data_IF_651737892252
#
_entry.id   IF_651737892252
#
_cell.length_a   1.000
_cell.length_b   1.000
_cell.length_c   1.000
_cell.angle_alpha   90.00
_cell.angle_beta   90.00
_cell.angle_gamma   90.00
#
_symmetry.space_group_name_H-M   'P 1'
#
loop_
_entity.id
_entity.type
_entity.pdbx_description
1 polymer ?
#
# COMPACT_ATOMS: atom_id res chain seq x y z
N UNK A 1 -14.86 -13.89 -17.02
CA UNK A 1 -15.45 -12.55 -16.31
C UNK A 1 -14.82 -11.79 -15.36
N UNK A 2 -13.93 -12.72 -14.56
CA UNK A 2 -13.87 -12.42 -13.29
C UNK A 2 -12.41 -11.79 -13.20
N UNK A 3 -11.50 -12.04 -13.74
CA UNK A 3 -9.97 -11.44 -13.41
C UNK A 3 -10.10 -9.97 -13.53
N UNK A 4 -11.09 -9.20 -13.42
CA UNK A 4 -11.52 -7.75 -13.46
C UNK A 4 -11.56 -6.85 -12.27
N UNK A 5 -12.31 -8.02 -11.39
CA UNK A 5 -12.59 -8.11 -9.77
C UNK A 5 -11.66 -8.33 -9.07
N UNK A 6 -10.65 -8.97 -9.38
CA UNK A 6 -9.79 -9.69 -8.47
C UNK A 6 -8.49 -8.46 -8.71
N UNK A 7 -8.47 -8.02 -9.99
CA UNK A 7 -7.60 -6.90 -9.89
C UNK A 7 -8.03 -5.42 -9.28
N UNK A 8 -9.42 -5.19 -9.04
CA UNK A 8 -9.84 -4.25 -8.56
C UNK A 8 -9.61 -3.75 -7.39
N UNK A 9 -9.70 -5.55 -6.57
CA UNK A 9 -9.32 -5.76 -5.18
C UNK A 9 -8.10 -6.01 -4.73
N UNK A 10 -7.52 -6.14 -5.40
CA UNK A 10 -5.56 -5.83 -5.32
C UNK A 10 -5.47 -4.21 -5.75
N UNK A 11 -5.79 -3.72 -6.13
CA UNK A 11 -5.75 -1.99 -6.23
C UNK A 11 -6.30 -1.63 -5.27
N UNK A 12 -7.89 -1.74 -4.77
CA UNK A 12 -7.49 -1.23 -3.13
C UNK A 12 -6.97 -1.58 -2.55
N UNK A 13 -6.41 -2.64 -2.12
CA UNK A 13 -5.68 -3.32 -1.33
C UNK A 13 -4.19 -2.60 -1.24
N UNK A 14 -3.69 -2.73 -2.40
CA UNK A 14 -2.01 -1.89 -2.71
C UNK A 14 -2.19 -0.71 -2.10
N UNK A 15 -3.18 0.01 -2.68
CA UNK A 15 -3.63 1.34 -2.00
C UNK A 15 -3.78 1.45 -0.72
N UNK A 16 -4.00 0.78 0.28
CA UNK A 16 -4.52 0.82 1.59
C UNK A 16 -2.94 0.55 2.30
N UNK A 17 -2.37 -0.58 1.94
CA UNK A 17 -1.26 -0.25 1.85
C UNK A 17 0.05 0.84 1.73
N UNK A 18 -0.31 1.59 0.56
CA UNK A 18 0.07 2.63 0.03
C UNK A 18 -0.20 3.28 1.41
N UNK A 19 -1.29 3.80 1.70
CA UNK A 19 -1.81 5.02 3.08
C UNK A 19 -1.15 4.12 4.20
N UNK A 20 -1.17 3.01 4.65
CA UNK A 20 -0.73 2.39 6.03
C UNK A 20 0.86 3.20 6.21
N UNK A 21 1.59 2.80 4.79
CA UNK A 21 2.91 2.59 4.49
C UNK A 21 3.18 4.52 4.27
N UNK A 22 2.32 5.32 4.35
CA UNK A 22 2.20 6.74 3.94
C UNK A 22 3.19 7.77 4.90
N UNK A 23 3.36 7.07 6.15
CA UNK A 23 4.11 8.01 7.29
C UNK A 23 5.56 8.13 6.68
N UNK A 24 6.10 7.20 5.88
CA UNK A 24 7.19 7.23 5.58
C UNK A 24 7.69 7.00 3.82
N UNK A 25 7.13 8.18 3.31
CA UNK A 25 6.47 8.40 1.87
C UNK A 25 8.18 8.76 1.30
N UNK A 26 9.51 9.22 2.07
CA UNK A 26 10.57 8.88 1.47
C UNK A 26 11.01 7.22 0.78
N UNK A 27 10.26 6.05 1.68
CA UNK A 27 10.88 5.18 1.57
C UNK A 27 10.17 4.12 0.72
N UNK A 28 8.59 4.18 0.11
CA UNK A 28 7.89 3.31 -0.72
C UNK A 28 8.57 3.06 -2.05
N UNK A 29 9.54 3.14 -2.52
CA UNK A 29 10.49 2.44 -3.83
C UNK A 29 11.54 1.68 -3.00
N UNK A 30 12.00 1.80 -2.09
CA UNK A 30 12.73 0.74 -1.35
C UNK A 30 12.42 -0.38 -1.06
N UNK A 31 10.78 -0.57 -0.95
CA UNK A 31 10.15 -1.81 -0.31
C UNK A 31 9.77 -2.77 -1.54
N UNK A 32 10.45 -3.99 -1.24
CA UNK A 32 10.53 -5.63 -1.71
C UNK A 32 9.76 -6.21 -1.26
N UNK A 33 9.33 -6.96 -2.66
CA UNK A 33 8.49 -8.72 -2.17
C UNK A 33 9.46 -9.25 -2.14
N UNK A 34 10.31 -9.53 -1.18
CA UNK A 34 11.25 -10.78 -1.35
C UNK A 34 11.45 -11.31 0.15
N UNK A 35 12.47 -12.65 0.26
CA UNK A 35 12.22 -13.21 1.95
C UNK A 35 13.02 -12.47 2.50
N UNK A 36 13.67 -11.25 2.40
CA UNK A 36 15.12 -10.95 3.46
C UNK A 36 14.21 -8.94 3.47
N UNK A 37 13.03 -8.89 3.12
CA UNK A 37 12.21 -7.91 3.24
C UNK A 37 11.09 -7.66 3.46
N UNK A 38 10.40 -9.05 3.48
CA UNK A 38 8.70 -8.70 3.50
C UNK A 38 8.86 -10.40 4.72
N UNK A 39 8.57 -9.88 5.96
CA UNK A 39 8.29 -10.72 6.97
C UNK A 39 6.66 -10.79 7.63
N UNK A 40 6.11 -11.71 7.56
CA UNK A 40 4.86 -11.92 8.39
C UNK A 40 4.84 -12.11 9.53
N UNK A 41 4.04 -11.96 10.76
CA UNK A 41 4.46 -12.02 11.85
C UNK A 41 3.18 -13.43 12.45
N UNK A 42 3.40 -13.99 13.28
CA UNK A 42 2.64 -15.25 13.87
C UNK A 42 1.05 -14.69 13.99
N UNK A 43 0.16 -15.25 13.34
CA UNK A 43 -1.12 -15.23 13.48
C UNK A 43 -1.26 -14.38 12.54
N UNK A 44 -1.04 -13.64 11.42
CA UNK A 44 -0.79 -12.15 10.48
C UNK A 44 -0.67 -11.07 11.46
N UNK A 45 -0.88 -11.18 12.71
CA UNK A 45 -0.48 -10.33 13.43
C UNK A 45 -0.01 -9.04 12.75
N UNK A 46 1.18 -9.07 12.38
CA UNK A 46 2.08 -8.04 11.56
C UNK A 46 2.84 -8.54 10.25
N UNK A 47 3.14 -7.37 9.90
CA UNK A 47 4.29 -7.72 8.67
C UNK A 47 4.46 -6.18 8.64
N UNK A 48 6.10 -7.23 8.02
CA UNK A 48 7.53 -6.02 8.27
C UNK A 48 7.93 -5.96 7.41
N UNK A 49 8.05 -4.76 6.83
CA UNK A 49 9.00 -4.49 5.66
C UNK A 49 10.19 -4.07 5.55
N UNK A 50 11.29 -4.50 5.38
CA UNK A 50 12.90 -3.92 5.30
C UNK A 50 12.72 -3.03 4.09
N UNK A 51 13.15 -2.13 3.89
CA UNK A 51 14.11 -1.02 2.95
C UNK A 51 14.84 -2.35 2.55
N UNK A 52 15.57 -2.03 0.95
CA UNK A 52 16.48 -2.91 0.43
C UNK A 52 17.97 -1.98 1.13
N UNK A 53 18.81 -2.74 1.36
CA UNK A 53 20.25 -2.69 1.55
C UNK A 53 20.85 -1.64 0.52
N UNK A 54 21.38 -0.83 1.09
CA UNK A 54 21.74 0.30 0.13
C UNK A 54 20.84 1.71 0.39
N UNK A 55 19.43 1.84 0.19
CA UNK A 55 18.60 2.81 0.59
C UNK A 55 18.74 4.17 1.30
N UNK A 56 19.23 5.05 0.52
CA UNK A 56 19.50 6.50 1.40
C UNK A 56 18.50 7.46 1.01
N UNK A 57 17.18 7.37 2.35
CA UNK A 57 16.50 8.21 2.28
C UNK A 57 16.88 9.74 2.48
N UNK A 58 16.16 10.31 1.33
CA UNK A 58 16.49 11.92 1.62
C UNK A 58 15.79 12.90 2.48
N UNK A 59 15.28 12.16 3.71
CA UNK A 59 15.55 12.58 5.36
C UNK A 59 16.41 11.50 5.79
N UNK A 60 17.13 11.89 6.09
CA UNK A 60 18.48 10.76 7.62
C UNK A 60 17.56 9.99 8.36
N UNK A 61 16.61 10.79 9.18
CA UNK A 61 16.20 10.26 10.34
C UNK A 61 14.99 8.93 10.15
N UNK A 62 15.23 8.78 8.44
CA UNK A 62 14.38 7.56 8.23
C UNK A 62 15.23 6.65 7.45
N UNK A 63 16.58 6.41 7.76
CA UNK A 63 17.41 5.77 7.02
C UNK A 63 16.93 4.14 7.96
N UNK A 64 16.33 2.81 7.28
CA UNK A 64 17.14 1.76 7.32
C UNK A 64 15.94 0.80 8.45
N UNK A 65 14.69 1.75 9.02
CA UNK A 65 13.58 1.63 9.83
C UNK A 65 12.94 0.90 9.02
N UNK A 66 12.35 -0.76 9.43
CA UNK A 66 11.17 -0.94 8.38
C UNK A 66 9.78 -0.56 8.67
N UNK A 67 9.02 -0.57 7.72
CA UNK A 67 7.76 -0.32 7.67
C UNK A 67 7.13 -1.31 8.78
N UNK A 68 6.09 -0.97 9.43
CA UNK A 68 5.58 -2.17 10.43
C UNK A 68 4.39 -1.45 10.33
N UNK A 69 3.30 -2.78 9.96
CA UNK A 69 2.13 -2.42 9.55
C UNK A 69 0.94 -3.99 10.87
N UNK A 70 0.63 -2.79 11.79
CA UNK A 70 -0.30 -3.74 12.55
C UNK A 70 -1.46 -4.38 11.75
N UNK A 71 -2.20 -5.82 12.45
CA UNK A 71 -3.30 -6.27 11.66
C UNK A 71 -4.31 -5.58 12.57
N UNK A 72 -5.87 -5.12 11.46
CA UNK A 72 -6.82 -5.25 12.30
C UNK A 72 -7.31 -6.20 12.79
N UNK A 73 -8.35 -6.24 13.59
CA UNK A 73 -8.97 -7.20 14.10
C UNK A 73 -8.54 -8.39 14.12
N UNK A 74 -7.79 -9.33 14.99
CA UNK A 74 -7.22 -10.60 15.54
C UNK A 74 -8.40 -11.59 15.44
N UNK A 75 -8.32 -12.64 14.82
CA UNK A 75 -9.30 -13.83 15.16
C UNK A 75 -9.08 -14.03 16.46
N UNK A 76 -10.40 -14.63 16.95
CA UNK A 76 -11.96 -15.01 16.57
C UNK A 76 -12.38 -13.06 16.42
N UNK A 77 -13.44 -13.18 15.07
CA UNK A 77 -14.33 -11.66 15.37
C UNK A 77 -15.20 -12.18 16.89
N UNK A 78 -15.13 -11.11 17.23
CA UNK A 78 -16.71 -10.68 18.31
C UNK A 78 -17.76 -9.93 17.83
N UNK A 79 -17.68 -9.64 16.60
CA UNK A 79 -19.02 -9.13 15.84
C UNK A 79 -18.79 -9.11 14.17
N UNK A 80 -19.97 -9.15 13.53
CA UNK A 80 -20.12 -8.71 12.13
C UNK A 80 -19.35 -7.49 11.38
N UNK A 81 -18.78 -6.26 12.08
CA UNK A 81 -18.65 -5.11 12.26
C UNK A 81 -16.88 -5.39 12.21
N UNK A 82 -16.50 -6.02 12.81
CA UNK A 82 -15.03 -6.63 12.83
C UNK A 82 -14.44 -7.83 11.90
N UNK A 83 -15.79 -8.29 11.56
CA UNK A 83 -15.60 -9.21 10.23
C UNK A 83 -15.50 -8.39 9.03
N UNK A 84 -16.33 -6.74 9.11
CA UNK A 84 -16.04 -6.01 8.02
C UNK A 84 -15.12 -5.49 7.87
N UNK A 85 -14.26 -5.37 8.89
CA UNK A 85 -13.12 -4.56 9.17
C UNK A 85 -11.91 -5.46 8.65
N UNK A 86 -11.76 -6.57 8.95
CA UNK A 86 -10.70 -7.71 8.94
C UNK A 86 -10.76 -7.43 7.38
N UNK A 87 -11.42 -7.06 6.23
CA UNK A 87 -11.46 -6.66 4.67
C UNK A 87 -10.64 -5.67 4.64
N UNK A 88 -10.59 -4.78 5.64
CA UNK A 88 -9.33 -3.58 5.61
C UNK A 88 -8.08 -3.95 6.49
N UNK A 89 -8.14 -5.04 6.98
CA UNK A 89 -6.56 -5.13 7.65
C UNK A 89 -5.58 -5.14 6.49
N UNK A 90 -4.60 -4.32 6.84
CA UNK A 90 -3.86 -3.90 6.13
C UNK A 90 -2.67 -5.09 5.45
N UNK A 91 -2.06 -5.89 7.05
CA UNK A 91 -1.74 -7.28 7.07
C UNK A 91 -2.24 -8.10 5.63
N UNK A 92 -3.36 -8.63 5.75
CA UNK A 92 -4.31 -9.27 4.98
C UNK A 92 -4.41 -8.72 2.99
N UNK A 93 -4.70 -7.46 3.38
CA UNK A 93 -4.55 -6.79 2.13
C UNK A 93 -3.01 -6.68 1.29
N UNK A 94 -1.97 -7.12 2.35
CA UNK A 94 -0.84 -6.99 1.92
C UNK A 94 -0.17 -8.34 1.25
N UNK A 95 -0.63 -9.79 2.56
CA UNK A 95 -0.89 -10.70 2.10
C UNK A 95 -1.34 -11.20 0.81
N UNK A 96 -2.60 -10.62 0.17
CA UNK A 96 -3.46 -11.29 -1.12
C UNK A 96 -2.85 -10.46 -2.15
N UNK A 97 -2.58 -9.12 -1.83
CA UNK A 97 -1.95 -8.75 -3.05
C UNK A 97 -0.68 -9.18 -3.72
N UNK A 98 0.39 -9.35 -2.68
CA UNK A 98 1.61 -10.07 -3.10
C UNK A 98 1.33 -11.72 -3.60
N UNK A 99 0.59 -12.32 -3.15
CA UNK A 99 -0.13 -14.20 -3.81
C UNK A 99 -0.49 -13.92 -5.20
N UNK A 100 -1.92 -12.48 -5.40
CA UNK A 100 -2.50 -12.05 -6.23
C UNK A 100 -1.40 -11.32 -7.54
N UNK A 101 -0.65 -10.71 -6.89
CA UNK A 101 0.63 -10.37 -8.22
C UNK A 101 1.66 -11.49 -8.16
N UNK A 102 1.66 -12.30 -8.21
CA UNK A 102 2.91 -13.32 -8.23
C UNK A 102 3.21 -13.89 -9.73
N UNK A 103 1.31 -13.96 -10.43
CA UNK A 103 1.73 -14.26 -11.82
C UNK A 103 2.08 -13.02 -12.97
N UNK A 104 2.26 -12.58 -12.55
CA UNK A 104 2.37 -11.23 -13.42
C UNK A 104 3.31 -9.65 -13.04
N UNK A 105 3.59 -9.95 -12.23
CA UNK A 105 5.03 -9.68 -11.46
C UNK A 105 6.08 -9.62 -12.38
N UNK A 106 6.76 -8.71 -12.76
CA UNK A 106 8.29 -8.64 -13.20
C UNK A 106 9.16 -8.19 -12.19
N UNK A 107 8.91 -7.46 -11.63
CA UNK A 107 9.47 -6.89 -10.42
C UNK A 107 9.85 -7.41 -9.10
N UNK A 108 10.60 -7.07 -8.04
CA UNK A 108 10.12 -7.27 -6.83
C UNK A 108 10.05 -5.96 -5.79
N UNK A 109 9.81 -5.13 -6.71
CA UNK A 109 9.54 -3.66 -5.95
C UNK A 109 7.75 -4.22 -5.27
N UNK A 110 7.61 -3.78 -3.96
CA UNK A 110 6.11 -4.01 -3.55
C UNK A 110 5.53 -3.90 -4.58
N UNK A 111 5.34 -2.29 -4.60
CA UNK A 111 4.12 -1.98 -6.08
C UNK A 111 4.80 -1.82 -7.22
N UNK A 112 3.64 -2.96 -8.32
CA UNK A 112 3.69 -3.10 -10.03
C UNK A 112 2.71 -1.33 -10.09
N UNK A 113 3.16 -1.67 -12.05
CA UNK A 113 2.26 -0.68 -12.70
C UNK A 113 1.17 -2.32 -12.99
N UNK A 114 0.01 -2.06 -13.48
CA UNK A 114 -1.00 -2.81 -13.70
C UNK A 114 -1.87 -2.33 -14.74
N UNK A 115 -2.48 -3.17 -15.82
CA UNK A 115 -3.40 -2.49 -16.75
C UNK A 115 -2.87 -2.18 -17.89
N UNK A 116 -1.69 -2.34 -18.21
CA UNK A 116 -1.12 -1.14 -19.62
C UNK A 116 0.19 -2.16 -20.16
N UNK A 117 0.76 -2.07 -20.75
CA UNK A 117 2.14 -2.54 -21.26
C UNK A 117 2.88 -2.68 -20.47
N UNK A 118 3.01 -1.29 -19.20
CA UNK A 118 3.98 -1.68 -18.52
C UNK A 118 3.56 -2.87 -17.15
N UNK A 119 2.75 -3.32 -17.43
CA UNK A 119 2.17 -4.92 -16.23
C UNK A 119 3.70 -5.38 -16.49
N UNK A 120 3.43 -5.11 -14.48
CA UNK A 120 4.52 -6.20 -13.45
C UNK A 120 5.83 -5.10 -13.33
N UNK A 121 5.76 -4.08 -14.52
CA UNK A 121 7.02 -3.24 -13.83
C UNK A 121 6.69 -2.24 -12.54
N UNK A 122 7.76 -2.22 -11.79
CA UNK A 122 7.82 -1.10 -11.02
C UNK A 122 6.93 0.50 -11.22
N UNK A 123 6.39 0.59 -10.01
CA UNK A 123 5.86 2.03 -10.09
C UNK A 123 6.79 3.29 -9.87
N UNK A 124 6.98 4.12 -10.68
CA UNK A 124 7.77 5.59 -10.74
C UNK A 124 6.85 6.06 -9.24
N UNK A 125 8.10 6.96 -8.78
CA UNK A 125 7.43 8.01 -7.86
C UNK A 125 6.65 8.94 -7.75
N UNK A 126 6.26 9.50 -9.04
CA UNK A 126 5.41 10.36 -9.94
C UNK A 126 4.00 9.42 -10.11
N UNK A 127 4.21 8.23 -10.33
CA UNK A 127 2.40 7.25 -10.48
C UNK A 127 2.24 6.84 -9.43
N UNK A 128 3.03 6.42 -8.69
CA UNK A 128 2.88 6.35 -7.42
C UNK A 128 2.45 7.54 -6.30
N UNK A 129 2.44 8.70 -6.58
CA UNK A 129 2.21 10.05 -5.41
C UNK A 129 0.52 10.46 -6.64
N UNK A 130 0.44 10.16 -7.60
CA UNK A 130 -0.70 10.34 -8.33
C UNK A 130 -1.67 9.66 -7.92
N UNK A 131 -1.91 7.86 -7.68
CA UNK A 131 -2.53 7.05 -6.98
C UNK A 131 -3.02 7.58 -5.55
N UNK A 132 -1.96 8.36 -5.25
CA UNK A 132 -2.43 8.77 -3.32
C UNK A 132 -3.54 9.50 -3.43
N UNK A 133 -2.94 10.83 -4.40
CA UNK A 133 -3.70 12.04 -4.34
C UNK A 133 -5.34 11.47 -4.97
N UNK A 134 -5.40 10.85 -6.38
CA UNK A 134 -6.45 10.28 -7.11
C UNK A 134 -7.48 9.82 -5.96
N UNK A 135 -7.01 8.81 -5.16
CA UNK A 135 -7.52 7.94 -4.33
C UNK A 135 -8.12 8.66 -2.95
N UNK A 136 -7.19 9.92 -2.04
CA UNK A 136 -7.59 10.49 -1.54
C UNK A 136 -8.84 11.47 -2.13
N UNK A 137 -8.39 12.26 -3.14
CA UNK A 137 -9.64 12.52 -3.87
C UNK A 137 -11.11 11.74 -3.65
N UNK A 138 -10.86 10.82 -4.39
CA UNK A 138 -12.73 9.40 -4.17
C UNK A 138 -12.79 9.12 -2.92
N UNK A 139 -12.20 9.12 -1.91
CA UNK A 139 -12.96 9.04 -0.88
C UNK A 139 -12.99 10.18 -0.23
N UNK A 140 -12.94 11.72 -0.33
CA UNK A 140 -13.65 12.94 -0.26
C UNK A 140 -14.52 12.62 -0.84
N UNK A 141 -14.90 12.37 -1.97
CA UNK A 141 -15.76 12.94 -3.33
C UNK A 141 -16.78 11.87 -2.45
N UNK A 142 -16.48 10.60 -1.74
CA UNK A 142 -17.53 9.68 -1.79
C UNK A 142 -18.16 9.92 -0.64
N UNK A 143 -17.58 10.89 0.32
CA UNK A 143 -18.00 11.48 1.51
C UNK A 143 -19.13 12.51 1.61
N UNK A 144 -18.84 13.29 0.26
CA UNK A 144 -19.72 14.60 0.10
C UNK A 144 -18.38 15.59 0.28
N UNK A 145 -17.51 15.07 0.95
CA UNK A 145 -16.67 16.15 1.68
C UNK A 145 -15.76 16.85 0.60
N UNK A 146 -15.16 18.22 0.52
CA UNK A 146 -14.36 18.85 -0.54
C UNK A 146 -13.11 18.51 0.29
N UNK A 147 -12.21 18.13 -0.74
CA UNK A 147 -10.88 17.82 -0.74
C UNK A 147 -10.17 19.16 0.50
N UNK A 148 -9.76 19.28 1.32
CA UNK A 148 -8.62 19.86 1.68
C UNK A 148 -7.83 21.10 0.63
N UNK A 149 -8.20 21.79 0.62
CA UNK A 149 -7.57 22.49 -0.54
C UNK A 149 -6.11 22.61 0.15
N UNK A 150 -5.10 22.56 -0.19
CA UNK A 150 -3.55 22.37 0.17
C UNK A 150 -3.63 24.09 -0.44
N UNK A 151 -3.38 24.87 0.71
CA UNK A 151 -3.34 26.10 0.45
C UNK A 151 -3.07 27.09 -0.62
N UNK A 152 -3.52 27.33 -2.05
CA UNK A 152 -3.27 27.75 -2.50
C UNK A 152 -3.25 28.92 -1.85
N UNK A 153 -1.49 30.06 -1.67
CA UNK A 153 -1.37 30.90 -1.37
C UNK A 153 -1.75 31.68 -2.04
N UNK A 154 -2.81 32.94 -1.68
CA UNK A 154 -3.39 33.73 -2.67
C UNK A 154 -3.18 34.67 -2.15
N UNK A 155 -3.08 36.03 -2.30
CA UNK A 155 -2.58 37.16 -1.78
C UNK A 155 -1.77 37.50 -0.93
N UNK A 156 -0.66 38.33 -0.67
CA UNK A 156 -0.83 39.77 -1.11
C UNK A 156 0.37 39.92 -1.41
#
# INVERSE_FOLDING_TARGET
MESASEKFLTLKRALLLALASLGQVGGLQALLVAPTCLEFGPGMSKAILHPRAGYVPKVPRMAGHPVILQAFCLMPHESAEQERLHLHCPVRALKTYVHCSVSWRKSPSLFICFGSQYNGDPVSKKWLAHWVVEVITQAYEARGIALPLGGQGSLH
#
